data_IF_665847717386
#
_entry.id   IF_665847717386
#
_cell.length_a   1.000
_cell.length_b   1.000
_cell.length_c   1.000
_cell.angle_alpha   90.00
_cell.angle_beta   90.00
_cell.angle_gamma   90.00
#
_symmetry.space_group_name_H-M   'P 1'
#
loop_
_entity.id
_entity.type
_entity.pdbx_description
1 polymer ?
#
# COMPACT_ATOMS: atom_id res chain seq x y z
N UNK A 1 5.61 -2.81 2.97
CA UNK A 1 4.48 -2.93 3.51
C UNK A 1 3.55 -3.47 2.61
N UNK A 2 2.70 -4.14 3.28
CA UNK A 2 1.56 -4.91 2.59
C UNK A 2 0.13 -5.21 3.02
N UNK A 3 -0.88 -4.77 1.88
CA UNK A 3 -2.27 -4.34 2.31
C UNK A 3 -3.13 -5.65 2.10
N UNK A 4 -3.99 -6.31 2.71
CA UNK A 4 -5.02 -6.65 2.27
C UNK A 4 -6.46 -6.07 1.81
N UNK A 5 -6.59 -5.83 0.37
CA UNK A 5 -8.02 -5.25 0.39
C UNK A 5 -9.03 -6.28 -0.59
N UNK A 6 -9.76 -7.00 -0.06
CA UNK A 6 -10.47 -7.96 -0.15
C UNK A 6 -9.64 -9.16 -1.36
N UNK A 7 -10.31 -9.42 -2.00
CA UNK A 7 -9.29 -10.33 -2.55
C UNK A 7 -7.83 -10.02 -3.92
N UNK A 8 -7.79 -8.89 -3.67
CA UNK A 8 -6.67 -7.69 -4.27
C UNK A 8 -5.27 -7.47 -2.96
N UNK A 9 -4.46 -7.72 -3.54
CA UNK A 9 -3.19 -7.45 -2.43
C UNK A 9 -2.16 -5.83 -2.63
N UNK A 10 -2.15 -5.07 -1.78
CA UNK A 10 -1.36 -4.06 -2.71
C UNK A 10 0.03 -3.45 -1.43
N UNK A 11 1.08 -3.76 -2.77
CA UNK A 11 2.47 -4.02 -2.10
C UNK A 11 3.35 -2.62 -2.37
N UNK A 12 3.50 -1.84 -1.20
CA UNK A 12 4.00 -0.14 -1.10
C UNK A 12 5.54 -0.61 -0.64
N UNK A 13 6.75 0.34 -1.25
CA UNK A 13 8.13 0.21 -0.42
C UNK A 13 7.76 1.58 0.23
N UNK A 14 7.90 1.16 1.48
CA UNK A 14 8.23 2.55 2.41
C UNK A 14 9.69 2.58 3.32
N UNK A 15 10.09 3.80 3.55
CA UNK A 15 11.86 3.66 4.27
C UNK A 15 10.86 2.78 5.39
N UNK A 16 12.26 2.86 6.08
CA UNK A 16 11.78 2.34 8.27
C UNK A 16 11.06 3.18 9.05
N UNK A 17 11.71 4.66 8.41
CA UNK A 17 11.39 6.07 9.48
C UNK A 17 9.56 6.48 9.39
N UNK A 18 9.25 6.13 7.48
CA UNK A 18 7.48 6.54 7.85
C UNK A 18 6.58 5.06 8.41
N UNK A 19 7.42 4.10 8.85
CA UNK A 19 6.65 2.27 9.29
C UNK A 19 6.36 3.51 10.78
N UNK A 20 7.45 3.84 11.49
CA UNK A 20 7.48 4.38 13.03
C UNK A 20 7.09 5.40 12.39
N UNK A 21 7.03 6.82 12.19
CA UNK A 21 6.32 7.59 12.09
C UNK A 21 4.57 7.73 11.56
N UNK A 22 4.52 6.84 11.09
CA UNK A 22 2.63 6.78 10.92
C UNK A 22 2.45 5.27 12.04
N UNK A 23 3.33 5.15 12.83
CA UNK A 23 3.01 4.03 13.88
C UNK A 23 2.53 2.43 12.96
N UNK A 24 2.98 1.66 11.80
CA UNK A 24 2.24 0.90 11.49
C UNK A 24 2.46 -0.11 12.26
N UNK A 25 1.35 -1.02 12.30
CA UNK A 25 1.39 -1.83 13.03
C UNK A 25 1.07 -2.93 11.90
N UNK A 26 1.08 -4.88 12.23
CA UNK A 26 0.60 -5.64 11.41
C UNK A 26 -1.06 -5.78 11.87
N UNK A 27 -2.28 -5.92 11.29
CA UNK A 27 -3.29 -6.23 11.31
C UNK A 27 -4.18 -4.59 11.52
N UNK A 28 -2.94 -3.65 10.99
CA UNK A 28 -3.75 -2.44 10.91
C UNK A 28 -5.28 -1.98 9.95
N UNK A 29 -5.95 -1.43 10.17
CA UNK A 29 -6.57 -0.62 8.80
C UNK A 29 -5.87 0.24 8.41
N UNK A 30 -5.82 0.01 7.05
CA UNK A 30 -4.80 0.92 6.23
C UNK A 30 -5.74 2.01 4.52
N UNK A 31 -5.38 2.98 4.75
CA UNK A 31 -5.78 3.40 2.95
C UNK A 31 -4.44 3.51 2.13
N UNK A 32 -4.88 2.80 1.21
CA UNK A 32 -3.41 2.82 0.06
C UNK A 32 -4.13 4.01 -0.51
N UNK A 33 -3.09 4.83 -1.30
CA UNK A 33 -2.87 5.88 -1.87
C UNK A 33 -2.27 5.19 -3.67
N UNK A 34 -2.72 5.37 -4.44
CA UNK A 34 -1.88 5.67 -5.84
C UNK A 34 -2.38 6.56 -6.60
N UNK A 35 -1.27 7.43 -7.29
CA UNK A 35 -1.43 8.09 -8.37
C UNK A 35 -2.24 7.92 -9.12
N UNK A 36 -3.07 8.61 -9.91
CA UNK A 36 -3.27 7.69 -10.71
C UNK A 36 -2.91 7.86 -11.97
N UNK A 37 -1.86 9.13 -12.53
CA UNK A 37 -0.74 9.08 -13.65
C UNK A 37 0.11 8.27 -13.54
N UNK A 38 0.24 7.57 -12.62
CA UNK A 38 0.81 5.91 -12.24
C UNK A 38 0.38 4.83 -12.46
N UNK A 39 -0.58 4.63 -12.89
CA UNK A 39 -1.55 3.32 -12.81
C UNK A 39 -1.33 3.55 -14.69
N UNK A 40 -0.95 2.01 -14.63
CA UNK A 40 -0.50 1.33 -16.21
C UNK A 40 -1.85 0.40 -16.10
N UNK A 41 -2.79 0.62 -17.51
CA UNK A 41 -4.04 -1.17 -16.96
C UNK A 41 -3.31 -1.94 -18.21
N UNK A 42 -3.45 -2.81 -17.86
CA UNK A 42 -2.89 -3.87 -19.72
C UNK A 42 -4.29 -4.84 -19.81
N UNK A 43 -4.28 -5.25 -20.52
CA UNK A 43 -5.14 -6.49 -21.45
C UNK A 43 -4.10 -7.32 -21.69
N UNK A 44 -3.73 -7.91 -21.08
CA UNK A 44 -3.61 -9.49 -21.78
C UNK A 44 -4.23 -10.36 -21.52
#
# INVERSE_FOLDING_TARGET
MEIQAGPHRLVSLLTREAVEELGLEVGMEATARVKSTNVHIDRT
#
